data_IF_373123078347
#
_entry.id   IF_373123078347
#
_cell.length_a   1.000
_cell.length_b   1.000
_cell.length_c   1.000
_cell.angle_alpha   90.00
_cell.angle_beta   90.00
_cell.angle_gamma   90.00
#
_symmetry.space_group_name_H-M   'P 1'
#
loop_
_entity.id
_entity.type
_entity.pdbx_description
1 polymer ?
#
# COMPACT_ATOMS: atom_id res chain seq x y z
N UNK A 1 6.45 12.76 -6.60
CA UNK A 1 6.33 11.78 -5.46
C UNK A 1 5.53 10.65 -5.97
N UNK A 2 6.13 9.29 -5.86
CA UNK A 2 5.54 8.13 -6.29
C UNK A 2 5.18 7.36 -5.17
N UNK A 3 3.48 6.97 -4.78
CA UNK A 3 3.65 6.44 -3.88
C UNK A 3 2.71 5.00 -4.39
N UNK A 4 3.31 3.64 -3.49
CA UNK A 4 2.53 2.62 -4.06
C UNK A 4 0.98 2.27 -3.35
N UNK A 5 0.01 2.27 -4.02
CA UNK A 5 -1.29 1.88 -3.53
C UNK A 5 -1.50 0.61 -3.65
N UNK A 6 -1.43 -0.76 -2.64
CA UNK A 6 -1.35 -1.70 -2.53
C UNK A 6 -2.87 -2.70 -2.39
N UNK A 7 -3.16 -2.45 -3.12
CA UNK A 7 -4.65 -3.41 -3.34
C UNK A 7 -4.92 -4.41 -3.46
N UNK A 8 -6.26 -5.11 -3.67
CA UNK A 8 -6.74 -6.23 -4.30
C UNK A 8 -7.27 -5.48 -6.08
N UNK A 9 -8.07 -4.73 -6.14
CA UNK A 9 -9.12 -4.50 -6.79
C UNK A 9 -8.43 -3.65 -7.87
N UNK A 10 -6.78 -3.46 -8.27
CA UNK A 10 -6.37 -2.40 -8.72
C UNK A 10 -6.65 -2.21 -10.11
N UNK A 11 -7.23 -3.14 -11.17
CA UNK A 11 -7.61 -3.32 -12.62
C UNK A 11 -8.80 -2.59 -12.24
N UNK A 12 -9.52 -2.62 -11.19
CA UNK A 12 -10.91 -1.00 -11.08
C UNK A 12 -10.30 -0.15 -9.88
N UNK A 13 -9.80 0.72 -11.10
CA UNK A 13 -9.16 1.48 -10.17
C UNK A 13 -10.33 2.57 -9.39
N UNK A 14 -11.54 2.64 -9.77
CA UNK A 14 -12.99 3.35 -8.72
C UNK A 14 -12.91 2.87 -7.59
N UNK A 15 -12.74 1.34 -7.21
CA UNK A 15 -12.71 0.73 -5.96
C UNK A 15 -11.90 1.72 -5.11
N UNK A 16 -10.93 2.55 -5.21
CA UNK A 16 -9.92 3.19 -4.56
C UNK A 16 -9.87 4.73 -4.58
N UNK A 17 -11.45 5.46 -5.22
CA UNK A 17 -11.74 6.40 -6.23
C UNK A 17 -10.88 7.79 -4.58
N UNK A 18 -11.59 7.48 -3.61
CA UNK A 18 -11.46 8.13 -2.60
C UNK A 18 -10.14 8.05 -1.67
N UNK A 19 -9.61 7.62 -1.95
CA UNK A 19 -8.03 6.92 -1.31
C UNK A 19 -7.12 8.34 -2.67
N UNK A 20 -7.39 7.77 -3.44
CA UNK A 20 -6.75 8.67 -5.33
C UNK A 20 -6.71 10.12 -4.81
N UNK A 21 -8.24 10.58 -4.99
CA UNK A 21 -8.11 11.90 -4.73
C UNK A 21 -7.89 12.35 -3.72
N UNK A 22 -7.86 11.40 -2.13
CA UNK A 22 -7.23 12.22 -1.19
C UNK A 22 -5.59 12.68 -1.23
N UNK A 23 -5.14 11.67 -1.62
CA UNK A 23 -3.54 11.36 -2.13
C UNK A 23 -3.69 12.90 -3.52
N UNK A 24 -4.34 12.90 -4.27
CA UNK A 24 -4.17 14.13 -4.86
C UNK A 24 -4.20 15.40 -4.44
N UNK A 25 -5.34 15.75 -3.21
CA UNK A 25 -5.61 16.58 -2.29
C UNK A 25 -4.53 16.63 -1.61
N UNK A 26 -4.22 15.97 -1.14
CA UNK A 26 -2.97 16.12 -0.28
C UNK A 26 -1.27 16.98 -1.23
N UNK A 27 -1.17 16.50 -2.18
CA UNK A 27 -0.30 17.04 -3.22
C UNK A 27 -0.58 18.31 -3.81
N UNK A 28 -1.61 18.75 -4.09
CA UNK A 28 -1.98 20.09 -4.05
C UNK A 28 -1.53 21.14 -3.32
N UNK A 29 -1.91 20.75 -1.98
CA UNK A 29 -1.68 21.23 -0.67
C UNK A 29 -0.08 21.36 -0.13
N UNK A 30 0.87 20.81 -1.20
CA UNK A 30 2.46 20.92 -0.47
C UNK A 30 3.12 20.97 -2.20
N UNK A 31 1.86 21.56 -3.14
CA UNK A 31 2.44 22.04 -4.45
C UNK A 31 3.91 20.81 -5.13
N UNK A 32 2.91 19.14 -4.84
CA UNK A 32 3.90 18.16 -5.45
C UNK A 32 3.38 17.45 -6.12
N UNK A 33 3.21 16.87 -7.24
CA UNK A 33 2.90 16.10 -8.21
C UNK A 33 2.77 14.67 -7.54
N UNK A 34 1.57 13.86 -7.31
CA UNK A 34 1.57 12.75 -6.97
C UNK A 34 1.76 11.57 -7.88
N UNK A 35 2.50 10.65 -8.27
CA UNK A 35 1.95 9.50 -8.85
C UNK A 35 2.31 8.24 -8.27
N UNK A 36 0.97 7.23 -8.58
CA UNK A 36 0.07 6.56 -7.98
C UNK A 36 0.26 5.46 -8.56
N UNK A 37 1.52 4.64 -8.21
CA UNK A 37 2.16 3.16 -8.70
C UNK A 37 0.51 1.81 -7.93
N UNK A 38 -0.16 1.54 -8.75
CA UNK A 38 -1.08 0.50 -8.28
C UNK A 38 -0.88 -0.67 -8.49
N UNK A 39 -0.49 -1.19 -7.29
CA UNK A 39 0.33 -2.83 -6.89
C UNK A 39 -0.64 -3.96 -6.26
N UNK A 40 -1.06 -4.80 -7.45
CA UNK A 40 -1.94 -5.72 -6.95
C UNK A 40 -1.51 -6.92 -5.82
N UNK A 41 -2.03 -6.44 -4.70
CA UNK A 41 -1.60 -7.76 -3.99
C UNK A 41 -1.01 -8.67 -4.15
N UNK A 42 -2.31 -9.80 -4.86
CA UNK A 42 -2.36 -10.93 -5.07
C UNK A 42 -0.64 -11.26 -6.04
N UNK A 43 0.10 -10.14 -6.81
CA UNK A 43 0.72 -10.31 -7.39
C UNK A 43 2.35 -10.10 -6.43
N UNK A 44 2.11 -9.73 -5.70
CA UNK A 44 3.10 -9.42 -4.80
C UNK A 44 3.77 -10.41 -4.00
N UNK A 45 2.47 -11.45 -3.28
CA UNK A 45 2.49 -12.96 -3.06
C UNK A 45 3.60 -13.52 -4.22
N UNK A 46 3.25 -14.15 -4.94
CA UNK A 46 3.85 -15.19 -6.29
C UNK A 46 5.49 -13.58 -6.83
N UNK A 47 5.52 -12.71 -6.58
CA UNK A 47 6.47 -11.89 -7.39
C UNK A 47 7.73 -11.38 -6.56
N UNK A 48 7.25 -11.11 -5.12
CA UNK A 48 8.10 -10.71 -4.08
C UNK A 48 8.09 -9.28 -4.00
N UNK A 49 9.05 -8.51 -3.41
CA UNK A 49 9.05 -7.55 -3.21
C UNK A 49 9.68 -6.02 -4.47
N UNK A 50 10.01 -6.64 -5.54
CA UNK A 50 10.58 -5.95 -6.22
C UNK A 50 9.70 -4.90 -6.95
N UNK A 51 8.22 -4.90 -6.83
CA UNK A 51 7.26 -3.57 -7.04
C UNK A 51 7.68 -2.45 -6.28
N UNK A 52 8.14 -2.45 -5.42
CA UNK A 52 7.88 -1.41 -4.09
C UNK A 52 9.60 -0.65 -4.45
N UNK A 53 10.78 -1.30 -5.52
CA UNK A 53 11.21 -0.38 -5.55
C UNK A 53 10.88 1.10 -6.03
N UNK A 54 11.66 2.20 -5.55
CA UNK A 54 11.79 3.30 -5.86
C UNK A 54 10.61 4.38 -5.06
N UNK A 55 9.61 3.43 -4.51
CA UNK A 55 8.67 4.31 -3.86
C UNK A 55 8.58 5.12 -2.77
N UNK A 56 8.17 6.38 -2.44
CA UNK A 56 8.57 7.29 -1.47
C UNK A 56 7.53 6.92 -0.37
N UNK A 57 6.75 6.08 -0.73
CA UNK A 57 5.56 6.19 0.16
C UNK A 57 4.78 4.74 -0.12
N UNK A 58 3.90 3.74 0.64
CA UNK A 58 3.43 2.87 0.28
C UNK A 58 1.84 3.28 1.29
N UNK A 59 0.64 2.82 0.40
CA UNK A 59 -0.65 3.13 0.84
C UNK A 59 -1.53 1.74 0.82
N UNK A 60 -1.45 1.28 2.19
CA UNK A 60 -2.72 0.15 2.13
C UNK A 60 -4.25 0.24 2.21
N UNK A 61 -4.96 0.22 1.46
CA UNK A 61 -6.29 0.70 1.64
C UNK A 61 -7.22 -0.07 2.46
N UNK A 62 -8.12 -0.36 2.75
CA UNK A 62 -9.46 -1.07 3.21
C UNK A 62 -9.38 -2.16 2.07
N UNK A 63 -9.73 -3.77 2.65
CA UNK A 63 -10.07 -4.49 1.55
C UNK A 63 -11.18 -5.68 2.42
N UNK A 64 -11.61 -6.22 1.80
CA UNK A 64 -12.75 -7.47 2.20
C UNK A 64 -12.42 -9.04 1.55
N UNK A 65 -12.55 -9.91 2.44
CA UNK A 65 -12.44 -11.13 2.37
C UNK A 65 -10.85 -11.20 2.86
N UNK A 66 -9.99 -12.83 2.45
CA UNK A 66 -8.57 -12.89 2.83
C UNK A 66 -7.65 -13.12 1.81
N UNK A 67 -8.41 -13.15 0.57
CA UNK A 67 -7.45 -12.94 -0.56
C UNK A 67 -6.32 -11.15 -0.77
N UNK A 68 -5.06 -11.62 -0.83
CA UNK A 68 -4.03 -10.66 -0.64
C UNK A 68 -3.85 -9.64 -0.04
N UNK A 69 -4.27 -10.78 1.49
CA UNK A 69 -4.05 -10.25 2.98
C UNK A 69 -2.59 -10.16 3.11
N UNK A 70 -1.78 -11.55 2.44
CA UNK A 70 0.04 -12.10 2.66
C UNK A 70 0.36 -11.03 1.68
N UNK A 71 -0.13 -10.33 0.55
CA UNK A 71 0.75 -9.33 -0.27
C UNK A 71 0.59 -8.12 0.54
N UNK A 72 -0.15 -7.86 1.12
CA UNK A 72 -0.09 -6.77 1.92
C UNK A 72 0.63 -6.95 3.39
N UNK A 73 0.86 -7.37 3.88
CA UNK A 73 1.67 -8.14 5.03
C UNK A 73 3.07 -7.62 4.80
N UNK A 74 3.17 -8.33 3.43
CA UNK A 74 4.83 -8.01 2.56
C UNK A 74 5.08 -6.66 2.37
N UNK A 75 4.19 -5.76 2.34
CA UNK A 75 3.85 -3.89 1.83
C UNK A 75 4.40 -3.74 3.02
N UNK A 76 3.76 -4.17 4.07
CA UNK A 76 3.78 -3.26 5.41
C UNK A 76 5.23 -3.69 5.77
N UNK A 77 5.77 -5.10 5.78
CA UNK A 77 6.97 -5.53 6.03
C UNK A 77 8.07 -4.80 5.57
N UNK A 78 7.97 -4.70 3.99
CA UNK A 78 8.78 -3.93 3.15
C UNK A 78 8.91 -2.62 3.83
N UNK A 79 7.78 -1.94 3.83
CA UNK A 79 7.89 -0.53 4.21
C UNK A 79 8.64 0.31 5.63
N UNK A 80 8.76 -1.14 6.49
CA UNK A 80 9.40 -0.86 8.07
C UNK A 80 10.32 -1.48 8.18
N UNK A 81 10.94 -2.66 6.95
CA UNK A 81 12.34 -2.58 7.03
C UNK A 81 13.20 -1.67 6.23
N UNK A 82 12.89 -1.16 5.20
CA UNK A 82 13.34 0.27 4.94
C UNK A 82 13.23 1.25 4.69
N UNK A 83 12.41 1.63 5.91
CA UNK A 83 11.93 2.84 7.10
C UNK A 83 10.89 3.76 5.72
N UNK A 84 10.15 2.80 4.58
CA UNK A 84 9.46 3.78 4.04
C UNK A 84 8.27 4.32 4.43
N UNK A 85 7.53 5.98 4.24
CA UNK A 85 6.12 5.81 5.23
C UNK A 85 5.49 4.75 4.65
N UNK A 86 4.14 4.96 5.59
CA UNK A 86 3.25 3.71 5.65
C UNK A 86 2.01 3.98 5.80
N UNK A 87 0.58 4.26 5.29
CA UNK A 87 -0.31 4.45 5.25
C UNK A 87 -1.31 3.74 5.55
N UNK A 88 -1.32 2.88 6.43
CA UNK A 88 -2.80 2.12 6.42
C UNK A 88 -4.24 2.03 6.92
N UNK A 89 -5.41 1.43 6.10
CA UNK A 89 -6.49 2.51 6.01
C UNK A 89 -6.94 1.09 6.87
N UNK A 90 -8.21 0.86 7.70
CA UNK A 90 -8.72 -0.16 8.39
C UNK A 90 -8.01 -1.32 8.07
N UNK A 91 -8.25 -2.29 7.13
CA UNK A 91 -7.98 -3.47 6.69
C UNK A 91 -6.06 -3.31 7.17
N UNK A 92 -5.58 -2.01 5.91
CA UNK A 92 -4.56 -1.57 6.31
C UNK A 92 -3.33 -0.99 7.55
N UNK A 93 -4.23 -1.10 8.56
CA UNK A 93 -3.88 -0.99 10.17
C UNK A 93 -3.77 -2.53 10.41
N UNK A 94 -4.72 -3.25 10.67
CA UNK A 94 -4.58 -4.29 10.95
C UNK A 94 -3.73 -5.29 10.45
N UNK A 95 -3.13 -5.42 9.25
CA UNK A 95 -2.05 -5.51 8.52
C UNK A 95 -0.58 -5.52 8.71
N UNK A 96 -0.70 -4.10 9.53
CA UNK A 96 0.54 -3.54 10.30
C UNK A 96 0.70 -4.56 11.19
N UNK A 97 -0.68 -4.14 12.45
CA UNK A 97 -0.39 -5.01 13.29
C UNK A 97 0.30 -6.49 13.38
N UNK A 98 -0.33 -7.18 12.47
CA UNK A 98 -0.37 -8.98 11.97
C UNK A 98 1.42 -8.69 11.53
N UNK A 99 1.42 -7.91 10.78
CA UNK A 99 3.17 -8.23 10.21
C UNK A 99 4.22 -8.08 11.40
N UNK A 100 4.09 -6.47 12.29
CA UNK A 100 4.66 -6.39 13.31
C UNK A 100 4.64 -7.75 14.60
N UNK A 101 3.81 -8.11 14.92
CA UNK A 101 3.41 -9.54 15.16
C UNK A 101 3.72 -10.82 15.22
N UNK A 102 4.64 -10.98 13.89
CA UNK A 102 5.14 -12.12 12.76
C UNK A 102 6.60 -12.03 12.68
N UNK A 103 6.85 -10.62 12.86
CA UNK A 103 8.31 -10.52 12.52
C UNK A 103 9.22 -9.71 13.12
N UNK A 104 8.89 -8.74 13.66
CA UNK A 104 9.01 -7.70 15.17
C UNK A 104 9.28 -8.25 16.39
N UNK A 105 8.32 -8.76 16.92
CA UNK A 105 8.32 -9.06 18.62
C UNK A 105 8.90 -10.37 18.48
#
# INVERSE_FOLDING_TARGET
VRVGLVGKYVELRDAYLSVREALHHAGLRYDVAIDIDWIDSEQIERRGKQRFEGLHGIVVPGGFGYRGIEGKVVAARYARENQIPYLGLCLGVQVMVIELARHAL
#
